data_IF_187231016372
#
_entry.id   IF_187231016372
#
_cell.length_a   1.000
_cell.length_b   1.000
_cell.length_c   1.000
_cell.angle_alpha   90.00
_cell.angle_beta   90.00
_cell.angle_gamma   90.00
#
_symmetry.space_group_name_H-M   'P 1'
#
loop_
_entity.id
_entity.type
_entity.pdbx_description
1 polymer ?
#
# COMPACT_ATOMS: atom_id res chain seq x y z
N UNK A 1 -28.05 -4.06 -9.90
CA UNK A 1 -27.59 -4.29 -8.87
C UNK A 1 -26.67 -2.99 -7.93
N UNK A 2 -27.06 -2.50 -7.11
CA UNK A 2 -26.78 -1.12 -6.85
C UNK A 2 -25.17 -1.47 -6.35
N UNK A 3 -23.94 -0.86 -6.80
CA UNK A 3 -22.81 -1.05 -6.20
C UNK A 3 -22.93 -0.77 -4.67
N UNK A 4 -22.53 -0.95 -3.64
CA UNK A 4 -22.16 -0.87 -2.28
C UNK A 4 -21.44 0.64 -2.15
N UNK A 5 -22.62 1.70 -2.14
CA UNK A 5 -21.80 2.80 -1.81
C UNK A 5 -21.19 2.79 -0.44
N UNK A 6 -19.54 3.38 -0.20
CA UNK A 6 -19.13 4.05 0.69
C UNK A 6 -19.56 4.81 1.55
N UNK A 7 -19.61 5.19 2.79
CA UNK A 7 -19.64 6.09 3.48
C UNK A 7 -18.28 6.47 3.15
N UNK A 8 -18.12 7.67 3.66
CA UNK A 8 -16.36 8.48 3.91
C UNK A 8 -15.22 7.45 4.80
N UNK A 9 -16.18 7.04 6.31
CA UNK A 9 -15.49 6.62 6.93
C UNK A 9 -15.57 4.98 6.84
N UNK A 10 -16.23 4.27 5.60
CA UNK A 10 -16.05 3.04 5.23
C UNK A 10 -14.83 3.00 4.63
N UNK A 11 -15.38 3.49 3.65
CA UNK A 11 -13.93 3.77 2.57
C UNK A 11 -12.78 3.95 3.13
N UNK A 12 -12.29 4.83 3.89
CA UNK A 12 -11.10 5.24 4.56
C UNK A 12 -10.65 3.77 5.16
N UNK A 13 -11.57 2.88 6.35
CA UNK A 13 -11.07 1.89 6.89
C UNK A 13 -11.18 0.91 6.49
N UNK A 14 -11.76 0.94 4.92
CA UNK A 14 -11.78 -0.52 4.06
C UNK A 14 -10.45 -0.18 3.72
N UNK A 15 -9.77 0.95 2.99
CA UNK A 15 -8.35 1.25 2.86
C UNK A 15 -7.11 0.81 3.32
N UNK A 16 -7.32 1.63 4.75
CA UNK A 16 -6.72 1.33 5.80
C UNK A 16 -6.52 -0.14 5.99
N UNK A 17 -7.32 -0.70 6.73
CA UNK A 17 -7.07 -2.80 6.17
C UNK A 17 -6.46 -3.23 5.78
N UNK A 18 -6.25 -2.68 3.86
CA UNK A 18 -5.35 -3.31 2.82
C UNK A 18 -3.65 -2.92 3.36
N UNK A 19 -3.71 -1.78 3.27
CA UNK A 19 -2.60 -1.20 3.68
C UNK A 19 -1.82 -1.74 5.34
N UNK A 20 -2.59 -1.95 6.53
CA UNK A 20 -2.30 -2.64 7.44
C UNK A 20 -1.66 -4.38 6.61
N UNK A 21 -2.47 -5.06 5.78
CA UNK A 21 -2.79 -6.48 5.30
C UNK A 21 -1.26 -6.68 4.89
N UNK A 22 -0.86 -5.56 3.81
CA UNK A 22 0.42 -5.69 2.96
C UNK A 22 1.62 -5.30 3.75
N UNK A 23 1.09 -4.36 5.03
CA UNK A 23 2.10 -4.10 5.92
C UNK A 23 2.74 -5.25 6.60
N UNK A 24 1.83 -6.38 7.20
CA UNK A 24 1.77 -7.58 7.68
C UNK A 24 2.32 -8.50 7.03
N UNK A 25 2.54 -8.16 5.29
CA UNK A 25 2.43 -9.31 4.70
C UNK A 25 4.07 -9.04 3.97
N UNK A 26 4.53 -7.65 4.17
CA UNK A 26 5.82 -7.81 4.00
C UNK A 26 6.83 -7.82 5.04
N UNK A 27 6.14 -8.06 6.50
CA UNK A 27 7.33 -8.04 7.80
C UNK A 27 7.17 -9.50 7.72
N UNK A 28 6.37 -10.54 7.18
CA UNK A 28 6.29 -11.93 7.09
C UNK A 28 7.24 -12.64 5.89
N UNK A 29 7.66 -11.83 5.08
CA UNK A 29 8.76 -11.69 3.98
C UNK A 29 9.73 -12.08 4.49
N UNK A 30 9.68 -10.93 4.78
CA UNK A 30 11.28 -9.96 5.83
C UNK A 30 11.55 -11.32 6.79
N UNK A 31 10.93 -11.64 8.09
CA UNK A 31 10.76 -12.80 8.75
C UNK A 31 11.62 -13.97 7.83
N UNK A 32 10.75 -14.64 6.91
CA UNK A 32 11.27 -15.75 6.16
C UNK A 32 12.93 -15.44 5.73
N UNK A 33 13.25 -14.20 5.22
CA UNK A 33 14.56 -13.67 4.86
C UNK A 33 15.56 -13.63 5.88
N UNK A 34 15.12 -13.42 6.90
CA UNK A 34 16.04 -13.04 8.08
C UNK A 34 16.39 -14.60 8.78
N UNK A 35 15.87 -15.92 8.19
CA UNK A 35 15.88 -17.21 8.91
C UNK A 35 16.49 -17.87 7.93
N UNK A 36 16.55 -17.62 6.56
CA UNK A 36 17.25 -17.64 5.28
C UNK A 36 18.69 -17.08 5.68
N UNK A 37 18.94 -16.36 6.46
CA UNK A 37 20.19 -15.56 6.76
C UNK A 37 20.31 -14.47 5.45
N UNK A 38 19.25 -13.85 4.74
CA UNK A 38 19.31 -12.73 3.95
C UNK A 38 19.31 -11.70 4.66
N UNK A 39 18.46 -11.08 5.58
CA UNK A 39 17.99 -9.85 6.04
C UNK A 39 19.07 -10.19 7.66
N UNK A 40 20.10 -8.74 7.70
CA UNK A 40 20.36 -9.40 9.21
C UNK A 40 19.62 -9.03 10.21
N UNK A 41 18.61 -8.01 10.24
CA UNK A 41 17.57 -6.82 11.11
C UNK A 41 16.54 -6.66 10.30
N UNK A 42 15.23 -6.91 10.83
CA UNK A 42 14.41 -6.02 10.52
C UNK A 42 14.14 -4.93 11.36
N UNK A 43 13.80 -3.82 10.41
CA UNK A 43 13.14 -2.60 10.81
C UNK A 43 11.48 -1.95 11.39
N UNK A 44 11.56 -1.54 11.98
CA UNK A 44 10.36 -1.56 12.98
C UNK A 44 8.95 -0.88 12.15
N UNK A 45 9.66 0.68 11.77
CA UNK A 45 8.31 1.28 10.57
C UNK A 45 8.47 0.58 8.98
N UNK A 46 6.84 0.82 8.61
CA UNK A 46 6.57 -0.11 7.45
C UNK A 46 7.28 0.19 6.66
N UNK A 47 7.33 1.46 6.28
CA UNK A 47 8.17 2.25 5.35
C UNK A 47 9.44 1.83 5.13
N UNK A 48 10.27 1.83 5.97
CA UNK A 48 11.85 1.03 6.10
C UNK A 48 11.36 -0.33 5.93
N UNK A 49 10.32 -1.44 6.17
CA UNK A 49 10.21 -2.66 6.05
C UNK A 49 10.13 -2.57 4.54
N UNK A 50 9.04 -1.82 3.63
CA UNK A 50 9.30 -2.00 2.26
C UNK A 50 10.24 -1.89 1.74
N UNK A 51 11.25 -0.76 1.90
CA UNK A 51 12.48 -0.30 1.34
C UNK A 51 13.29 -1.63 1.63
N UNK A 52 13.54 -2.33 2.63
CA UNK A 52 14.13 -3.55 2.63
C UNK A 52 13.30 -4.77 1.48
N UNK A 53 12.33 -4.63 1.76
CA UNK A 53 11.94 -6.00 0.49
C UNK A 53 12.43 -5.37 -0.47
N UNK A 54 12.28 -4.24 -1.12
CA UNK A 54 12.75 -3.72 -2.32
C UNK A 54 14.01 -4.29 -3.13
N UNK A 55 14.92 -3.55 -1.83
CA UNK A 55 16.66 -4.41 -1.80
C UNK A 55 16.84 -5.51 -2.18
N UNK A 56 16.04 -6.09 -1.10
CA UNK A 56 16.35 -7.77 -0.89
C UNK A 56 15.66 -8.37 -2.46
N UNK A 57 14.60 -7.93 -2.98
CA UNK A 57 13.76 -8.77 -4.34
C UNK A 57 15.03 -8.22 -5.18
N UNK A 58 15.69 -7.52 -5.64
CA UNK A 58 16.74 -7.20 -6.07
C UNK A 58 17.88 -8.45 -6.00
N UNK A 59 18.41 -8.59 -5.16
CA UNK A 59 19.09 -9.83 -4.82
C UNK A 59 18.53 -11.16 -5.09
N UNK A 60 17.30 -11.58 -4.74
CA UNK A 60 16.50 -12.72 -4.54
C UNK A 60 16.57 -13.10 -6.30
N UNK A 61 17.21 -14.27 -7.02
CA UNK A 61 17.43 -15.11 -7.98
C UNK A 61 16.17 -15.28 -8.23
N UNK A 62 15.37 -15.36 -9.61
CA UNK A 62 14.45 -16.24 -10.26
C UNK A 62 14.51 -16.05 -11.63
N UNK A 63 13.75 -17.01 -12.25
CA UNK A 63 13.33 -16.55 -13.46
C UNK A 63 12.68 -15.59 -14.05
N UNK A 64 13.12 -14.80 -15.46
CA UNK A 64 12.63 -13.41 -15.63
C UNK A 64 11.14 -13.36 -15.49
N UNK A 65 10.73 -14.28 -15.61
CA UNK A 65 9.12 -13.97 -15.70
C UNK A 65 8.46 -13.83 -14.31
N UNK A 66 9.26 -14.91 -13.35
CA UNK A 66 9.10 -14.16 -11.78
C UNK A 66 9.50 -12.84 -11.04
N UNK A 67 10.65 -12.64 -11.71
CA UNK A 67 11.61 -10.98 -11.53
C UNK A 67 10.41 -9.64 -11.93
N UNK A 68 9.99 -10.24 -13.23
CA UNK A 68 9.03 -9.16 -13.76
C UNK A 68 7.70 -9.08 -13.40
N UNK A 69 7.00 -9.97 -13.28
CA UNK A 69 5.94 -10.31 -11.85
C UNK A 69 5.70 -9.63 -10.94
N UNK A 70 7.05 -9.86 -10.52
CA UNK A 70 7.43 -9.21 -8.88
C UNK A 70 7.44 -7.58 -9.04
N UNK A 71 7.99 -7.48 -10.03
CA UNK A 71 8.45 -5.90 -10.19
C UNK A 71 7.16 -5.31 -10.60
N UNK A 72 6.00 -5.47 -11.64
CA UNK A 72 5.19 -4.87 -12.06
C UNK A 72 4.02 -4.90 -10.61
N UNK A 73 3.58 -6.04 -9.86
CA UNK A 73 3.40 -6.24 -8.93
C UNK A 73 3.58 -4.71 -7.90
N UNK A 74 5.19 -4.97 -7.82
CA UNK A 74 5.50 -3.34 -6.65
C UNK A 74 5.61 -2.53 -7.20
N UNK A 75 5.48 -2.08 -8.75
CA UNK A 75 5.78 -0.69 -9.14
C UNK A 75 3.45 -0.08 -9.11
N UNK A 76 2.87 -1.34 -9.05
CA UNK A 76 2.08 -0.92 -9.00
C UNK A 76 0.98 -0.40 -7.46
N UNK A 77 1.51 -0.96 -6.57
CA UNK A 77 1.46 -0.55 -5.40
C UNK A 77 2.25 0.46 -4.87
N UNK A 78 3.71 0.73 -5.39
CA UNK A 78 4.46 2.25 -4.76
C UNK A 78 3.47 3.45 -5.84
N UNK A 79 2.81 3.08 -6.97
CA UNK A 79 1.77 4.12 -7.07
C UNK A 79 0.95 5.08 -6.00
N UNK A 80 0.28 3.48 -5.54
CA UNK A 80 -0.68 3.79 -4.31
C UNK A 80 -0.49 4.30 -3.22
N UNK A 81 0.97 3.77 -2.53
CA UNK A 81 1.66 3.81 -1.11
C UNK A 81 1.11 5.30 -0.93
N UNK A 82 1.44 6.49 -1.51
CA UNK A 82 1.66 7.42 -1.05
C UNK A 82 0.43 8.08 -0.80
N UNK A 83 -0.91 7.86 -1.30
CA UNK A 83 -2.33 8.36 -0.87
C UNK A 83 -2.07 7.34 0.83
N UNK A 84 -1.81 6.46 1.16
CA UNK A 84 -2.30 6.08 2.90
C UNK A 84 -1.20 7.11 3.89
N UNK A 85 -0.78 8.37 3.65
CA UNK A 85 -1.09 9.27 4.63
C UNK A 85 -1.99 10.02 4.55
N UNK A 86 -3.12 10.29 3.63
CA UNK A 86 -3.93 10.93 3.83
C UNK A 86 -5.36 10.24 4.29
N UNK A 87 -5.19 8.94 3.52
CA UNK A 87 -6.00 8.56 4.78
C UNK A 87 -6.19 8.03 6.38
N UNK A 88 -4.66 7.64 6.49
CA UNK A 88 -4.18 7.62 8.16
C UNK A 88 -4.45 8.90 8.54
N UNK A 89 -3.93 10.48 7.97
CA UNK A 89 -3.55 11.46 8.87
C UNK A 89 -3.96 12.60 8.29
N UNK A 90 -5.00 12.38 6.92
CA UNK A 90 -5.64 13.84 6.66
C UNK A 90 -7.14 13.96 7.48
N UNK A 91 -7.06 15.40 7.76
CA UNK A 91 -8.14 16.08 8.43
C UNK A 91 -8.24 17.15 7.39
N UNK A 92 -9.79 17.26 7.55
CA UNK A 92 -10.55 18.20 6.66
C UNK A 92 -12.15 17.94 6.43
N UNK A 93 -12.90 19.44 5.74
CA UNK A 93 -14.30 18.90 5.95
C UNK A 93 -15.05 17.77 5.13
N UNK A 94 -15.88 17.16 5.22
CA UNK A 94 -16.73 16.41 3.99
C UNK A 94 -18.12 16.96 3.89
N UNK A 95 -18.12 16.93 2.57
CA UNK A 95 -19.42 17.63 1.70
C UNK A 95 -20.34 17.03 0.92
N UNK A 96 -21.30 17.10 0.96
CA UNK A 96 -22.51 16.37 -0.06
C UNK A 96 -22.95 17.41 -0.83
N UNK A 97 -22.57 16.56 -2.22
CA UNK A 97 -23.20 17.32 -3.87
C UNK A 97 -24.71 17.41 -3.30
N UNK A 98 -25.70 17.89 -4.54
CA UNK A 98 -27.12 17.88 -4.64
C UNK A 98 -27.47 16.72 -4.86
N UNK A 99 -26.90 15.78 -5.56
CA UNK A 99 -27.08 14.28 -6.23
C UNK A 99 -27.25 13.18 -4.81
N UNK A 100 -26.63 13.74 -3.72
CA UNK A 100 -26.22 12.62 -2.45
C UNK A 100 -25.08 12.03 -2.46
N UNK A 101 -24.51 12.05 -3.76
CA UNK A 101 -22.61 12.48 -3.52
C UNK A 101 -22.13 12.88 -2.79
N UNK A 102 -20.84 12.09 -2.05
CA UNK A 102 -20.06 13.07 -1.11
C UNK A 102 -18.23 13.48 -1.57
N UNK A 103 -17.83 14.49 -1.17
CA UNK A 103 -16.76 14.45 -1.58
C UNK A 103 -15.75 15.29 -0.24
N UNK A 104 -15.00 14.71 -0.17
CA UNK A 104 -13.82 14.36 1.29
C UNK A 104 -12.39 15.21 0.71
N UNK A 105 -12.29 16.02 1.81
CA UNK A 105 -10.98 17.01 1.58
C UNK A 105 -10.11 16.38 2.69
N UNK A 106 -9.12 15.94 2.55
CA UNK A 106 -7.64 15.23 3.19
C UNK A 106 -6.70 15.97 3.09
N UNK A 107 -6.43 16.96 4.36
CA UNK A 107 -5.24 17.43 4.18
C UNK A 107 -4.10 16.94 5.38
N UNK A 108 -2.51 16.88 4.62
CA UNK A 108 -1.71 16.01 5.93
C UNK A 108 -0.87 17.16 5.43
N UNK A 109 -0.37 17.37 6.63
CA UNK A 109 1.37 18.35 6.82
C UNK A 109 2.60 17.11 7.17
N UNK A 110 3.05 17.27 6.25
CA UNK A 110 4.39 16.04 6.78
C UNK A 110 5.76 16.69 6.72
N UNK A 111 6.81 16.78 7.54
CA UNK A 111 8.10 17.11 7.88
C UNK A 111 8.77 16.19 6.54
N UNK A 112 9.85 16.57 6.12
CA UNK A 112 10.75 16.43 5.54
C UNK A 112 12.48 17.06 6.11
N UNK A 113 13.29 17.05 6.15
CA UNK A 113 14.67 17.48 6.47
C UNK A 113 14.07 18.60 6.96
N UNK A 114 13.01 18.62 8.38
CA UNK A 114 12.79 19.72 8.73
C UNK A 114 12.01 20.96 7.89
N UNK A 115 11.46 20.48 7.22
CA UNK A 115 10.95 21.12 6.11
C UNK A 115 9.23 20.93 6.32
N UNK A 116 8.28 21.40 6.24
CA UNK A 116 6.93 21.46 6.19
C UNK A 116 6.52 21.43 4.83
N UNK A 117 5.60 20.67 4.80
CA UNK A 117 5.22 20.43 3.54
C UNK A 117 2.93 20.02 3.32
N UNK A 118 2.69 20.99 2.89
CA UNK A 118 1.22 21.02 3.02
C UNK A 118 0.21 20.13 1.62
N UNK A 119 -0.20 19.05 2.04
CA UNK A 119 -0.36 18.61 0.85
C UNK A 119 -1.87 18.26 1.06
N UNK A 120 -2.61 18.47 -0.31
CA UNK A 120 -4.70 18.27 0.18
C UNK A 120 -4.70 17.07 -1.16
N UNK A 121 -5.78 16.38 -0.72
CA UNK A 121 -6.71 15.11 -1.81
C UNK A 121 -7.76 15.57 -1.40
N UNK A 122 -8.22 15.74 -2.91
CA UNK A 122 -10.04 16.06 -2.59
C UNK A 122 -10.47 14.86 -3.36
N UNK A 123 -11.58 13.82 -2.18
CA UNK A 123 -11.70 12.57 -3.15
C UNK A 123 -13.02 12.62 -3.13
N UNK A 124 -13.98 12.37 -4.81
CA UNK A 124 -14.88 12.37 -4.97
C UNK A 124 -15.41 11.06 -4.14
N UNK A 125 -17.31 10.83 -4.01
CA UNK A 125 -17.14 8.88 -4.03
C UNK A 125 -17.01 8.08 -4.93
N UNK A 126 -17.64 8.89 -5.99
CA UNK A 126 -17.00 7.77 -7.74
C UNK A 126 -14.90 7.62 -7.63
N UNK A 127 -14.13 8.60 -7.52
CA UNK A 127 -12.87 8.30 -7.17
C UNK A 127 -12.25 7.62 -6.14
N UNK A 128 -12.98 7.63 -5.05
CA UNK A 128 -12.68 6.75 -3.98
C UNK A 128 -13.25 5.12 -4.21
N UNK A 129 -14.27 4.87 -4.90
CA UNK A 129 -14.56 3.51 -5.25
C UNK A 129 -13.49 3.11 -6.22
N UNK A 130 -12.35 3.77 -7.50
CA UNK A 130 -12.14 3.65 -8.34
C UNK A 130 -10.69 3.23 -7.56
N UNK A 131 -10.34 4.23 -6.70
CA UNK A 131 -9.02 4.08 -5.75
C UNK A 131 -9.30 2.85 -5.11
N UNK A 132 -10.24 2.29 -4.53
CA UNK A 132 -10.24 1.16 -3.64
C UNK A 132 -10.52 -0.29 -4.40
N UNK A 133 -11.01 -0.09 -5.72
CA UNK A 133 -10.66 -1.15 -6.61
C UNK A 133 -9.29 -1.48 -6.90
N UNK A 134 -8.57 -0.39 -7.34
CA UNK A 134 -6.63 -0.12 -7.26
C UNK A 134 -6.20 -0.57 -6.42
N UNK A 135 -6.61 0.02 -5.42
CA UNK A 135 -5.76 -0.87 -4.00
C UNK A 135 -6.35 -1.94 -3.87
N UNK A 136 -7.60 -2.58 -4.15
CA UNK A 136 -7.57 -4.30 -4.07
C UNK A 136 -6.83 -5.35 -5.09
N UNK A 137 -7.01 -4.65 -5.84
CA UNK A 137 -5.94 -5.38 -7.42
C UNK A 137 -4.61 -4.90 -7.28
N UNK A 138 -4.01 -4.09 -6.84
CA UNK A 138 -2.39 -3.97 -6.22
C UNK A 138 -2.22 -4.84 -4.56
N UNK A 139 -2.86 -5.12 -3.95
CA UNK A 139 -3.20 -5.45 -3.05
C UNK A 139 -3.25 -7.38 -3.33
N UNK A 140 -3.76 -7.81 -4.14
CA UNK A 140 -4.21 -8.94 -4.54
C UNK A 140 -2.67 -9.72 -5.17
N UNK A 141 -2.45 -8.69 -6.40
CA UNK A 141 -1.10 -8.65 -7.11
C UNK A 141 -0.24 -9.12 -6.03
N UNK A 142 0.01 -8.02 -5.53
CA UNK A 142 1.58 -8.17 -4.40
C UNK A 142 1.31 -9.18 -3.51
N UNK A 143 0.02 -9.47 -2.95
CA UNK A 143 0.29 -10.63 -2.02
C UNK A 143 0.43 -12.08 -2.54
N UNK A 144 0.18 -12.34 -4.27
CA UNK A 144 0.51 -13.18 -4.40
C UNK A 144 1.94 -13.26 -5.07
N UNK A 145 2.62 -12.23 -5.35
CA UNK A 145 3.84 -12.46 -5.41
C UNK A 145 4.93 -12.29 -4.33
N UNK A 146 4.47 -11.79 -3.35
CA UNK A 146 4.80 -11.94 -2.12
C UNK A 146 4.89 -13.84 -1.45
N UNK A 147 4.11 -14.66 -2.04
CA UNK A 147 3.87 -15.65 -1.20
C UNK A 147 4.67 -16.51 -2.41
N UNK A 148 5.38 -16.11 -3.60
CA UNK A 148 5.72 -16.92 -4.08
C UNK A 148 7.93 -16.30 -4.22
N UNK A 149 7.65 -15.09 -3.54
CA UNK A 149 9.20 -14.48 -3.37
C UNK A 149 9.42 -15.20 -2.01
N UNK A 150 8.74 -15.59 -0.92
CA UNK A 150 9.35 -16.70 0.48
C UNK A 150 9.39 -17.66 0.18
N UNK A 151 8.99 -18.48 -1.31
CA UNK A 151 9.76 -19.67 -1.91
C UNK A 151 10.80 -19.79 -2.34
N UNK A 152 10.89 -18.46 -3.23
CA UNK A 152 12.19 -18.62 -4.00
C UNK A 152 13.45 -18.16 -2.53
N UNK A 153 13.30 -17.63 -1.54
CA UNK A 153 13.92 -17.87 -0.73
C UNK A 153 15.04 -18.71 0.52
N UNK A 154 13.86 -19.39 0.58
CA UNK A 154 13.73 -20.49 1.12
C UNK A 154 14.62 -21.77 0.01
N UNK A 155 14.52 -21.50 -1.13
CA UNK A 155 14.83 -22.37 -2.25
C UNK A 155 16.67 -22.01 -2.19
N UNK A 156 17.48 -22.86 -2.25
CA UNK A 156 19.05 -23.13 -2.28
C UNK A 156 19.22 -23.03 -4.05
#
# INVERSE_FOLDING_TARGET
MSAARFSPDEWRGHCLNYFARFEAAVSKSLEVAKEAGRVAKIRHLAGQQLADLIVLSEEVEGTSKQLKAFSNALNAWQIIEPKRQFLAHGVGPLAHEQNGDWLLLLDVNSYRSNVASFTRWAVREKEAEHFATDLTNAFKAMSGQLGHFRKRIQQK
#
